data_IF_063024058404
#
_entry.id   IF_063024058404
#
_cell.length_a   1.000
_cell.length_b   1.000
_cell.length_c   1.000
_cell.angle_alpha   90.00
_cell.angle_beta   90.00
_cell.angle_gamma   90.00
#
_symmetry.space_group_name_H-M   'P 1'
#
loop_
_entity.id
_entity.type
_entity.pdbx_description
1 polymer ?
#
# COMPACT_ATOMS: atom_id res chain seq x y z
N UNK A 1 66.24 27.60 -36.95
CA UNK A 1 65.46 28.09 -35.95
C UNK A 1 64.64 26.65 -35.21
N UNK A 2 65.21 26.66 -33.61
CA UNK A 2 64.52 25.50 -33.37
C UNK A 2 63.66 25.88 -32.36
N UNK A 3 62.16 25.10 -32.71
CA UNK A 3 61.32 25.33 -31.63
C UNK A 3 61.49 24.32 -30.54
N UNK A 4 61.72 24.40 -29.48
CA UNK A 4 61.49 24.24 -28.24
C UNK A 4 60.47 23.34 -27.84
N UNK A 5 60.16 22.07 -27.67
CA UNK A 5 58.64 21.75 -26.90
C UNK A 5 58.30 21.58 -25.93
N UNK A 6 58.03 22.28 -25.23
CA UNK A 6 58.38 22.34 -23.14
C UNK A 6 57.06 21.18 -22.92
N UNK A 7 57.62 20.03 -22.49
CA UNK A 7 56.60 19.11 -22.19
C UNK A 7 56.46 18.75 -20.66
N UNK A 8 54.78 19.47 -20.39
CA UNK A 8 54.57 19.83 -19.12
C UNK A 8 54.33 18.37 -18.67
N UNK A 9 54.59 18.00 -17.28
CA UNK A 9 54.54 16.50 -16.80
C UNK A 9 53.59 16.73 -15.62
N UNK A 10 51.94 17.53 -15.97
CA UNK A 10 51.18 16.93 -14.88
C UNK A 10 51.25 15.48 -14.08
N UNK A 11 51.97 16.24 -12.35
CA UNK A 11 52.25 15.46 -11.85
C UNK A 11 50.67 15.19 -11.13
N UNK A 12 50.13 14.38 -11.65
CA UNK A 12 48.73 13.85 -10.56
C UNK A 12 49.02 13.06 -9.43
N UNK A 13 48.93 14.18 -8.35
CA UNK A 13 49.46 13.74 -6.69
C UNK A 13 48.04 13.05 -6.35
N UNK A 14 47.51 11.63 -6.69
CA UNK A 14 46.54 11.02 -6.60
C UNK A 14 46.93 10.47 -4.52
N UNK A 15 45.80 11.79 -3.70
CA UNK A 15 45.76 11.52 -2.69
C UNK A 15 45.16 10.57 -2.20
N UNK A 16 45.83 9.39 -1.51
CA UNK A 16 44.71 7.82 -1.42
C UNK A 16 44.37 8.92 0.15
N UNK A 17 43.49 9.10 0.33
CA UNK A 17 42.96 9.68 1.49
C UNK A 17 42.44 7.86 1.73
N UNK A 18 43.35 7.29 2.98
CA UNK A 18 43.36 6.24 3.73
C UNK A 18 41.94 6.89 4.44
N UNK A 19 40.62 6.79 3.93
CA UNK A 19 39.14 6.61 4.98
C UNK A 19 39.66 5.49 6.17
N UNK A 20 39.92 5.53 7.17
CA UNK A 20 40.23 4.52 8.33
C UNK A 20 38.93 3.83 8.19
N UNK A 21 38.49 2.38 7.49
CA UNK A 21 37.19 2.25 7.91
C UNK A 21 37.39 1.22 9.20
N UNK A 22 36.40 1.49 9.93
CA UNK A 22 35.76 0.17 11.12
C UNK A 22 35.35 -0.64 10.12
N UNK A 23 36.00 -1.46 11.20
CA UNK A 23 35.02 -2.96 10.92
C UNK A 23 33.99 -3.22 11.61
N UNK A 24 32.61 -3.45 11.56
CA UNK A 24 31.10 -4.29 12.32
C UNK A 24 32.29 -5.05 13.08
N UNK A 25 31.83 -5.22 14.32
CA UNK A 25 32.27 -6.57 15.59
C UNK A 25 30.77 -6.79 15.36
N UNK A 26 30.71 -7.10 17.37
CA UNK A 26 29.90 -7.67 17.90
C UNK A 26 28.21 -6.66 17.16
N UNK A 27 27.06 -7.21 17.31
CA UNK A 27 25.96 -6.48 17.29
C UNK A 27 25.14 -7.53 18.17
N UNK A 28 24.60 -6.56 19.55
CA UNK A 28 23.83 -6.94 20.78
C UNK A 28 22.40 -6.19 19.97
N UNK A 29 21.38 -7.01 20.47
CA UNK A 29 20.11 -6.77 20.59
C UNK A 29 19.55 -6.54 22.22
N UNK A 30 18.33 -5.37 22.44
CA UNK A 30 17.83 -5.30 23.65
C UNK A 30 16.48 -4.89 23.71
N UNK A 31 15.65 -5.49 24.17
CA UNK A 31 14.16 -4.98 24.64
C UNK A 31 13.49 -5.56 23.46
N UNK A 32 13.57 -6.54 22.88
CA UNK A 32 13.15 -7.64 21.97
C UNK A 32 12.61 -8.83 22.76
N UNK A 33 11.57 -8.73 23.65
CA UNK A 33 11.10 -9.75 24.69
C UNK A 33 10.04 -10.32 23.93
N UNK A 34 9.53 -10.71 22.36
CA UNK A 34 8.78 -11.59 22.00
C UNK A 34 9.44 -11.64 20.74
N UNK A 35 10.19 -10.47 19.84
CA UNK A 35 10.83 -10.17 18.76
C UNK A 35 12.08 -11.10 18.58
N UNK A 36 11.92 -12.13 17.65
CA UNK A 36 13.87 -12.93 17.28
C UNK A 36 14.74 -12.04 17.16
N UNK A 37 15.75 -11.49 17.69
CA UNK A 37 16.99 -10.88 17.34
C UNK A 37 17.30 -11.21 16.05
N UNK A 38 17.10 -12.47 15.45
CA UNK A 38 17.39 -12.81 13.87
C UNK A 38 16.26 -12.15 13.05
N UNK A 39 15.25 -11.65 13.64
CA UNK A 39 14.22 -10.96 12.70
C UNK A 39 14.93 -9.33 12.63
N UNK A 40 15.22 -8.91 13.74
CA UNK A 40 15.79 -7.41 13.82
C UNK A 40 17.40 -7.26 12.95
N UNK A 41 17.94 -8.49 13.08
CA UNK A 41 19.64 -8.36 12.45
C UNK A 41 19.01 -8.19 10.45
N UNK A 42 17.95 -8.93 10.65
CA UNK A 42 17.66 -9.12 9.11
C UNK A 42 17.34 -7.28 8.64
N UNK A 43 16.80 -6.42 9.29
CA UNK A 43 16.80 -5.49 8.37
C UNK A 43 17.84 -4.27 8.62
N UNK A 44 18.37 -4.85 8.86
CA UNK A 44 20.11 -4.09 9.05
C UNK A 44 20.42 -3.62 7.46
N UNK A 45 21.14 -2.99 7.38
CA UNK A 45 21.98 -2.50 6.17
C UNK A 45 23.29 -2.95 6.11
N UNK A 46 23.76 -3.58 6.87
CA UNK A 46 24.81 -4.12 7.03
C UNK A 46 25.29 -5.45 7.83
N UNK A 47 26.34 -6.10 7.72
CA UNK A 47 26.42 -7.19 8.32
C UNK A 47 27.69 -6.91 9.14
N UNK A 48 28.02 -7.85 10.62
CA UNK A 48 28.95 -7.93 11.18
C UNK A 48 30.27 -8.72 9.87
N UNK A 49 31.49 -7.68 10.05
CA UNK A 49 32.46 -8.43 9.49
C UNK A 49 32.05 -6.93 8.14
N UNK A 50 31.60 -6.75 7.99
CA UNK A 50 31.39 -5.49 7.03
C UNK A 50 32.63 -4.10 7.50
N UNK A 51 33.04 -4.13 6.59
CA UNK A 51 34.05 -2.12 6.60
C UNK A 51 33.48 -1.16 5.74
N UNK A 52 33.21 -0.16 6.56
CA UNK A 52 32.79 0.76 6.34
C UNK A 52 33.45 1.90 6.71
N UNK A 53 33.40 3.10 6.16
CA UNK A 53 33.83 4.34 6.68
C UNK A 53 32.96 5.25 7.79
N UNK A 54 33.14 6.10 8.33
CA UNK A 54 32.41 6.24 9.28
C UNK A 54 31.45 7.20 9.13
N UNK A 55 31.31 8.00 7.77
CA UNK A 55 30.04 8.46 7.11
C UNK A 55 29.38 7.14 6.52
N UNK A 56 29.59 6.44 6.05
CA UNK A 56 28.85 4.76 5.84
C UNK A 56 28.49 4.53 6.78
N UNK A 57 29.32 4.46 7.68
CA UNK A 57 28.28 3.57 8.83
C UNK A 57 27.45 4.42 10.00
N UNK A 58 27.29 5.54 9.79
CA UNK A 58 25.98 6.61 10.25
C UNK A 58 24.71 6.68 9.53
N UNK A 59 25.23 6.66 7.80
CA UNK A 59 24.39 6.42 6.88
C UNK A 59 23.67 4.87 6.97
N UNK A 60 24.50 4.32 7.15
CA UNK A 60 23.76 2.47 7.53
C UNK A 60 23.07 2.24 8.73
N UNK A 61 23.86 2.77 9.74
CA UNK A 61 22.71 3.08 10.62
C UNK A 61 21.09 3.35 10.87
N UNK A 62 21.34 4.72 10.35
CA UNK A 62 20.17 5.53 10.24
C UNK A 62 19.15 4.94 9.01
N UNK A 63 19.61 4.29 8.16
CA UNK A 63 18.88 3.41 7.26
C UNK A 63 17.91 2.30 7.77
N UNK A 64 18.91 1.16 8.57
CA UNK A 64 19.01 0.37 9.38
C UNK A 64 17.84 0.40 10.83
N UNK A 65 17.69 1.72 11.05
CA UNK A 65 16.87 2.11 12.20
C UNK A 65 15.70 2.50 11.42
N UNK A 66 15.47 3.23 10.07
CA UNK A 66 14.05 3.12 9.45
C UNK A 66 13.54 1.79 8.99
N UNK A 67 14.57 0.92 8.57
CA UNK A 67 14.02 -0.28 7.62
C UNK A 67 13.30 -0.76 9.35
N UNK A 68 14.21 -0.64 10.78
CA UNK A 68 13.45 -1.68 11.67
C UNK A 68 11.94 -0.81 11.92
N UNK A 69 11.91 0.34 12.47
CA UNK A 69 10.68 1.20 12.06
C UNK A 69 9.86 0.95 11.25
N UNK A 70 10.18 0.90 10.16
CA UNK A 70 9.34 0.26 8.94
C UNK A 70 8.84 -0.99 8.57
N UNK A 71 8.85 -1.66 9.80
CA UNK A 71 8.55 -3.51 9.94
C UNK A 71 7.09 -3.45 10.83
N UNK A 72 6.62 -1.70 11.55
CA UNK A 72 5.81 -1.49 12.41
C UNK A 72 5.89 -2.46 13.75
N UNK A 73 6.49 -3.14 14.30
CA UNK A 73 6.81 -3.94 14.97
C UNK A 73 7.35 -3.06 16.21
N UNK A 74 7.95 -2.14 16.19
CA UNK A 74 8.32 -1.24 17.66
C UNK A 74 8.01 0.00 17.48
N UNK A 75 8.05 0.94 18.66
CA UNK A 75 7.83 2.42 18.96
C UNK A 75 8.71 2.90 18.53
N UNK A 76 9.66 2.33 19.30
CA UNK A 76 11.21 3.16 19.60
C UNK A 76 12.22 2.35 19.07
N UNK A 77 13.26 2.80 18.22
CA UNK A 77 14.27 2.27 17.82
C UNK A 77 15.48 3.23 17.82
N UNK A 78 16.64 2.77 18.68
CA UNK A 78 18.21 3.24 18.83
C UNK A 78 18.93 2.52 18.61
N UNK A 79 20.00 3.22 17.68
CA UNK A 79 21.26 2.42 17.40
C UNK A 79 22.43 2.92 17.79
N UNK A 80 23.35 2.25 18.34
CA UNK A 80 24.80 3.06 18.85
C UNK A 80 25.80 2.20 18.59
N UNK A 81 26.81 3.13 18.25
CA UNK A 81 28.26 2.42 18.03
C UNK A 81 28.69 2.76 18.84
N UNK A 82 30.00 1.67 18.99
CA UNK A 82 31.09 1.86 20.44
C UNK A 82 32.12 1.54 19.20
N UNK A 83 32.76 2.29 19.38
CA UNK A 83 34.28 2.53 18.29
C UNK A 83 35.21 1.86 19.65
N UNK A 84 36.22 0.78 19.17
CA UNK A 84 37.32 0.60 19.45
C UNK A 84 38.56 0.58 18.93
N UNK A 85 39.04 1.27 18.15
CA UNK A 85 40.42 0.95 17.78
C UNK A 85 39.90 1.17 15.98
N UNK A 86 40.10 0.29 15.13
CA UNK A 86 39.10 0.03 14.36
C UNK A 86 37.56 -1.21 14.36
N UNK A 87 37.33 -1.60 15.30
CA UNK A 87 35.97 -2.44 15.59
C UNK A 87 34.88 -0.88 16.25
N UNK A 88 33.76 -1.13 15.43
CA UNK A 88 32.40 -0.89 15.62
C UNK A 88 31.90 -1.71 16.35
N UNK A 89 31.58 -1.94 17.25
CA UNK A 89 30.21 -2.55 18.09
C UNK A 89 28.93 -1.77 18.18
N UNK A 90 27.71 -2.76 17.99
CA UNK A 90 26.66 -2.15 17.58
C UNK A 90 25.66 -2.68 18.56
N UNK A 91 24.86 -1.83 19.49
CA UNK A 91 23.84 -1.90 20.05
C UNK A 91 22.78 -1.57 19.61
N UNK A 92 21.94 -2.59 19.93
CA UNK A 92 20.46 -2.18 18.85
C UNK A 92 19.65 -2.16 20.19
N UNK A 93 18.91 -0.90 20.55
CA UNK A 93 17.65 -0.95 21.61
C UNK A 93 16.71 -0.76 21.28
N UNK A 94 15.32 -1.49 21.05
CA UNK A 94 14.12 -1.68 20.75
C UNK A 94 12.91 -1.44 21.75
N UNK A 95 12.02 -1.06 21.91
CA UNK A 95 10.86 -0.84 22.68
C UNK A 95 9.71 -1.97 21.31
N UNK A 96 8.93 -2.71 21.55
CA UNK A 96 7.78 -3.38 21.19
C UNK A 96 6.54 -2.87 21.17
N UNK A 97 5.85 -2.69 19.97
CA UNK A 97 4.67 -2.44 19.88
C UNK A 97 3.56 -3.42 20.20
N UNK A 98 2.34 -3.10 20.54
CA UNK A 98 1.39 -4.01 20.88
C UNK A 98 1.07 -5.53 19.67
N UNK A 99 0.85 -6.26 19.66
CA UNK A 99 1.15 -6.80 18.47
C UNK A 99 -0.57 -7.98 18.07
N UNK A 100 -1.41 -7.67 19.22
CA UNK A 100 -2.65 -8.28 18.85
C UNK A 100 -3.60 -7.29 18.96
N UNK A 101 -4.19 -7.14 17.86
CA UNK A 101 -5.40 -5.90 17.62
C UNK A 101 -6.62 -6.57 17.37
N UNK A 102 -7.48 -6.64 18.30
CA UNK A 102 -8.75 -7.04 18.35
C UNK A 102 -9.78 -5.86 17.83
N UNK A 103 -9.84 -5.14 16.04
CA UNK A 103 -10.16 -4.08 15.84
C UNK A 103 -11.14 -4.22 15.62
N UNK A 104 -12.77 -3.34 16.31
CA UNK A 104 -14.00 -3.46 15.68
C UNK A 104 -14.14 -2.99 14.71
N UNK A 105 -14.81 -3.81 13.65
CA UNK A 105 -15.25 -3.42 12.50
C UNK A 105 -16.68 -2.98 12.35
N UNK A 106 -16.60 -1.45 11.65
CA UNK A 106 -18.39 -0.84 11.11
C UNK A 106 -18.08 -0.70 9.85
N UNK A 107 -18.35 -1.11 9.21
CA UNK A 107 -18.34 -0.82 7.64
C UNK A 107 -19.85 -0.47 7.16
N UNK A 108 -19.58 0.35 6.21
CA UNK A 108 -20.95 0.58 5.52
C UNK A 108 -20.58 0.43 3.72
N UNK A 109 -21.22 -0.39 3.75
CA UNK A 109 -20.72 -0.66 1.92
C UNK A 109 -21.30 0.10 1.26
N UNK A 110 -20.48 1.10 1.22
CA UNK A 110 -20.33 2.18 0.18
C UNK A 110 -18.93 2.53 -0.19
N UNK A 111 -18.71 2.94 -1.01
CA UNK A 111 -17.23 2.98 -2.58
C UNK A 111 -16.66 3.81 -1.32
N UNK A 112 -16.36 4.52 -0.70
CA UNK A 112 -16.07 5.46 0.40
C UNK A 112 -16.81 6.16 1.28
N UNK A 113 -15.84 6.83 2.57
CA UNK A 113 -16.45 7.43 3.75
C UNK A 113 -17.32 8.79 3.23
N UNK A 114 -16.85 9.22 2.03
CA UNK A 114 -17.58 10.63 1.50
C UNK A 114 -18.52 10.02 0.67
N UNK A 115 -18.98 9.20 0.21
CA UNK A 115 -20.08 9.08 -0.57
C UNK A 115 -20.87 8.74 0.55
N UNK A 116 -20.83 7.80 1.63
CA UNK A 116 -21.49 7.77 2.57
C UNK A 116 -21.94 9.20 3.10
N UNK A 117 -21.21 10.23 3.51
CA UNK A 117 -21.26 11.01 4.15
C UNK A 117 -22.81 12.13 3.60
N UNK A 118 -22.98 11.85 2.23
CA UNK A 118 -23.81 12.11 1.12
C UNK A 118 -25.05 11.65 1.74
N UNK A 119 -25.19 10.17 1.40
CA UNK A 119 -26.18 9.26 2.13
C UNK A 119 -26.93 9.77 3.21
N UNK A 120 -25.77 9.41 3.76
CA UNK A 120 -26.20 8.57 5.91
C UNK A 120 -26.70 7.62 6.00
N UNK A 121 -26.77 6.92 5.19
CA UNK A 121 -27.53 5.25 5.02
C UNK A 121 -26.80 4.56 6.00
N UNK A 122 -27.09 3.84 7.25
CA UNK A 122 -26.78 3.09 7.75
C UNK A 122 -27.53 2.01 8.03
N UNK A 123 -28.61 1.46 6.96
CA UNK A 123 -29.03 0.53 6.62
C UNK A 123 -27.90 -0.51 6.01
N UNK A 124 -27.26 -0.21 5.46
CA UNK A 124 -25.97 -0.88 4.81
C UNK A 124 -24.76 -1.71 6.04
N UNK A 125 -24.88 -1.08 6.87
CA UNK A 125 -24.05 -1.36 8.02
C UNK A 125 -23.85 -2.97 8.50
N UNK A 126 -22.58 -3.14 8.31
CA UNK A 126 -22.02 -4.17 8.90
C UNK A 126 -21.14 -4.20 9.94
N UNK A 127 -20.97 -5.19 11.10
CA UNK A 127 -20.45 -5.08 12.16
C UNK A 127 -19.61 -6.51 12.56
N UNK A 128 -18.14 -6.49 13.01
CA UNK A 128 -17.48 -7.50 13.15
C UNK A 128 -16.42 -6.70 13.96
N UNK A 129 -15.66 -8.41 13.85
CA UNK A 129 -14.20 -7.78 14.89
C UNK A 129 -12.98 -8.57 13.54
N UNK A 130 -11.86 -7.52 13.75
CA UNK A 130 -11.02 -7.90 13.10
C UNK A 130 -10.15 -8.11 13.81
N UNK A 131 -9.26 -9.42 13.70
CA UNK A 131 -8.10 -10.00 14.72
C UNK A 131 -7.01 -9.74 14.07
N UNK A 132 -6.02 -9.27 14.20
CA UNK A 132 -4.80 -9.33 13.85
C UNK A 132 -3.79 -9.69 14.81
N UNK A 133 -2.76 -10.41 14.27
CA UNK A 133 -1.87 -10.68 15.16
C UNK A 133 -0.44 -10.69 14.61
N UNK A 134 0.44 -9.47 14.85
CA UNK A 134 1.21 -9.17 13.92
C UNK A 134 2.74 -9.76 14.75
N UNK A 135 3.34 -10.63 14.54
CA UNK A 135 4.44 -11.34 15.08
C UNK A 135 4.33 -12.50 16.11
N UNK A 136 3.13 -13.45 15.08
CA UNK A 136 3.15 -14.40 16.13
C UNK A 136 4.32 -15.19 15.82
N UNK A 137 4.39 -16.04 17.14
CA UNK A 137 6.54 -16.74 17.45
C UNK A 137 7.60 -15.17 17.37
N UNK A 138 7.05 -14.57 17.19
CA UNK A 138 8.18 -13.34 17.12
C UNK A 138 8.92 -13.77 15.69
N UNK A 139 8.38 -13.36 14.76
CA UNK A 139 9.06 -14.18 13.92
C UNK A 139 8.50 -12.92 12.75
N UNK A 140 7.78 -12.36 12.79
CA UNK A 140 6.97 -11.01 11.96
C UNK A 140 5.65 -11.72 11.11
N UNK A 141 5.46 -12.87 11.51
CA UNK A 141 4.38 -13.64 11.05
C UNK A 141 3.47 -12.97 11.34
N UNK A 142 1.95 -12.83 10.55
CA UNK A 142 0.69 -12.53 10.62
C UNK A 142 -0.29 -13.39 10.29
N UNK A 143 -0.93 -13.60 11.58
CA UNK A 143 -1.96 -13.98 11.55
C UNK A 143 -3.34 -12.74 11.40
N UNK A 144 -4.43 -13.25 10.69
CA UNK A 144 -5.68 -12.33 10.24
C UNK A 144 -6.71 -13.47 10.70
N UNK A 145 -7.79 -12.89 11.22
CA UNK A 145 -9.05 -13.55 11.20
C UNK A 145 -9.84 -12.20 11.02
N UNK A 146 -10.95 -12.69 10.16
CA UNK A 146 -12.33 -11.88 9.80
C UNK A 146 -13.60 -12.22 10.16
N UNK A 147 -14.32 -12.18 10.99
CA UNK A 147 -15.68 -12.30 10.64
C UNK A 147 -16.13 -10.80 11.45
N UNK A 148 -17.49 -11.36 10.26
CA UNK A 148 -18.38 -10.18 10.16
C UNK A 148 -19.80 -10.49 9.77
N UNK A 149 -21.18 -9.67 10.08
CA UNK A 149 -22.37 -9.96 10.12
C UNK A 149 -22.65 -8.67 9.95
N UNK A 150 -24.07 -8.89 9.67
CA UNK A 150 -25.13 -7.30 8.74
C UNK A 150 -25.35 -7.55 7.40
N UNK A 151 -25.41 -6.71 6.89
CA UNK A 151 -25.40 -5.82 5.24
C UNK A 151 -24.43 -6.75 4.52
N UNK A 152 -23.43 -7.34 4.97
CA UNK A 152 -22.56 -8.07 4.19
C UNK A 152 -22.02 -8.88 4.85
N UNK A 153 -21.91 -10.48 5.05
CA UNK A 153 -21.32 -11.26 6.04
C UNK A 153 -19.71 -12.02 5.38
N UNK A 154 -18.67 -11.55 6.55
CA UNK A 154 -17.58 -11.93 5.98
C UNK A 154 -16.58 -13.16 7.00
N UNK A 155 -16.42 -13.97 6.23
CA UNK A 155 -15.44 -14.78 7.22
C UNK A 155 -13.98 -15.25 6.59
N UNK A 156 -12.99 -14.82 7.48
CA UNK A 156 -11.57 -14.49 6.65
C UNK A 156 -10.53 -15.27 7.97
N UNK A 157 -9.74 -15.74 6.85
CA UNK A 157 -8.22 -16.18 7.43
C UNK A 157 -7.60 -16.15 6.44
N UNK A 158 -6.17 -15.65 7.58
CA UNK A 158 -4.90 -15.69 6.41
C UNK A 158 -4.09 -15.71 7.24
N UNK A 159 -2.92 -16.20 6.96
CA UNK A 159 -1.50 -16.61 7.75
C UNK A 159 -0.11 -16.38 7.09
N UNK A 160 0.69 -15.12 7.58
CA UNK A 160 1.67 -15.13 6.60
C UNK A 160 2.62 -15.49 7.09
N UNK A 161 3.59 -15.86 6.66
CA UNK A 161 5.08 -16.42 7.52
C UNK A 161 6.23 -15.66 6.34
N UNK A 162 6.31 -14.82 6.58
CA UNK A 162 7.47 -13.74 5.82
C UNK A 162 8.67 -14.55 5.76
N UNK A 163 9.32 -15.53 6.33
CA UNK A 163 10.90 -16.32 6.47
C UNK A 163 10.55 -17.53 6.98
N UNK A 164 10.92 -18.70 5.83
CA UNK A 164 11.03 -20.32 5.93
C UNK A 164 12.33 -20.40 6.01
N UNK A 165 13.18 -19.81 5.04
CA UNK A 165 14.83 -19.93 5.20
C UNK A 165 15.41 -19.52 6.39
N UNK A 166 16.94 -20.16 6.25
CA UNK A 166 17.86 -19.59 7.05
C UNK A 166 18.41 -18.50 6.34
N UNK A 167 17.98 -18.44 5.24
CA UNK A 167 18.62 -16.92 4.31
C UNK A 167 17.34 -16.17 4.76
N UNK A 168 16.32 -15.87 5.09
CA UNK A 168 15.12 -15.14 5.86
C UNK A 168 15.08 -14.57 3.97
N UNK A 169 14.86 -14.89 3.11
CA UNK A 169 14.46 -14.21 1.90
C UNK A 169 13.11 -15.00 1.34
N UNK A 170 12.91 -16.10 1.85
CA UNK A 170 11.38 -17.12 1.22
C UNK A 170 10.83 -16.70 2.19
N UNK A 171 9.12 -16.45 1.98
CA UNK A 171 8.08 -16.44 2.89
C UNK A 171 6.96 -17.21 1.88
N UNK A 172 6.03 -17.77 2.94
CA UNK A 172 4.64 -18.25 2.32
C UNK A 172 3.03 -17.85 3.15
N UNK A 173 2.04 -17.69 2.77
CA UNK A 173 1.55 -17.13 2.85
C UNK A 173 -0.29 -18.05 2.20
N UNK A 174 -1.04 -18.11 3.21
CA UNK A 174 -2.12 -18.80 3.02
C UNK A 174 -3.28 -17.30 2.94
N UNK A 175 -4.68 -17.29 2.59
CA UNK A 175 -5.74 -16.61 2.96
C UNK A 175 -7.12 -17.94 2.18
N UNK A 176 -8.18 -17.11 3.04
CA UNK A 176 -9.60 -18.12 2.66
C UNK A 176 -10.68 -17.51 3.29
N UNK A 177 -11.53 -16.09 2.33
CA UNK A 177 -12.45 -15.70 2.53
C UNK A 177 -13.28 -16.03 1.87
N UNK A 178 -14.79 -15.42 2.96
CA UNK A 178 -16.05 -16.30 2.32
C UNK A 178 -16.80 -15.15 2.70
N UNK A 179 -17.68 -14.61 1.82
CA UNK A 179 -18.65 -13.04 1.62
C UNK A 179 -19.45 -13.68 1.20
N UNK A 180 -20.74 -13.14 1.68
CA UNK A 180 -22.02 -13.45 1.82
C UNK A 180 -22.69 -11.46 1.20
N UNK A 181 -23.15 -11.14 0.31
CA UNK A 181 -23.62 -10.14 -0.17
C UNK A 181 -25.09 -9.62 -0.57
N UNK A 182 -25.69 -9.01 0.21
CA UNK A 182 -27.28 -8.95 -0.19
C UNK A 182 -27.43 -7.29 -1.13
N UNK A 183 -26.50 -6.56 -1.11
CA UNK A 183 -26.35 -5.69 -2.50
C UNK A 183 -24.94 -5.67 -2.94
N UNK A 184 -25.15 -5.36 -4.18
CA UNK A 184 -23.63 -5.15 -5.23
C UNK A 184 -23.78 -4.18 -6.03
N UNK A 185 -22.87 -3.45 -6.53
CA UNK A 185 -23.08 -2.22 -7.83
C UNK A 185 -22.95 -3.58 -8.77
N UNK A 186 -23.94 -3.13 -9.37
CA UNK A 186 -25.14 -4.23 -10.51
C UNK A 186 -24.42 -3.45 -11.92
N UNK A 187 -24.76 -1.75 -12.07
CA UNK A 187 -24.16 -1.41 -13.10
C UNK A 187 -23.61 0.29 -12.94
N UNK A 188 -23.11 0.57 -13.80
CA UNK A 188 -22.70 2.36 -13.70
C UNK A 188 -23.36 2.93 -14.62
N UNK A 189 -24.03 4.20 -14.00
CA UNK A 189 -25.38 4.98 -15.04
C UNK A 189 -24.71 6.24 -13.95
N UNK A 190 -24.47 7.33 -15.10
CA UNK A 190 -24.20 8.66 -14.92
C UNK A 190 -23.04 8.74 -13.91
N UNK A 191 -21.77 7.98 -14.47
CA UNK A 191 -20.44 7.57 -13.96
C UNK A 191 -20.66 7.50 -12.03
N UNK A 192 -21.69 7.25 -11.80
CA UNK A 192 -21.92 6.55 -10.17
C UNK A 192 -22.45 5.33 -10.68
N UNK A 193 -21.95 4.19 -9.43
CA UNK A 193 -22.37 3.37 -9.01
C UNK A 193 -24.18 3.04 -8.57
N UNK A 194 -24.65 2.01 -9.63
CA UNK A 194 -26.21 1.75 -9.41
C UNK A 194 -25.92 0.32 -8.53
N UNK A 195 -26.78 0.36 -6.91
CA UNK A 195 -26.68 -0.64 -6.68
C UNK A 195 -28.10 -1.97 -6.42
N UNK A 196 -28.02 -2.75 -7.21
CA UNK A 196 -29.16 -4.21 -7.08
C UNK A 196 -29.07 -4.60 -5.37
N UNK A 197 -30.36 -4.45 -4.94
CA UNK A 197 -30.55 -5.26 -2.99
C UNK A 197 -31.70 -6.19 -3.43
N UNK A 198 -31.03 -6.84 -2.37
CA UNK A 198 -32.01 -8.39 -2.13
C UNK A 198 -32.68 -7.99 -1.08
N UNK A 199 -33.52 -8.94 -0.20
CA UNK A 199 -33.85 -8.65 1.30
C UNK A 199 -34.07 -10.11 1.92
N UNK A 200 -34.06 -11.17 0.70
CA UNK A 200 -34.92 -12.72 1.39
C UNK A 200 -33.53 -14.01 1.38
N UNK A 201 -32.40 -13.49 -0.11
CA UNK A 201 -31.26 -14.27 0.06
C UNK A 201 -30.17 -13.31 -0.60
N UNK A 202 -28.92 -13.95 -0.47
CA UNK A 202 -27.35 -13.48 -1.08
C UNK A 202 -28.03 -12.59 -2.73
N UNK A 203 -27.78 -11.88 -3.22
CA UNK A 203 -27.37 -11.87 -4.51
C UNK A 203 -26.13 -11.88 -5.09
N UNK A 204 -25.04 -12.44 -4.10
CA UNK A 204 -23.97 -12.50 -4.53
C UNK A 204 -23.05 -13.23 -3.58
N UNK A 205 -22.37 -14.25 -3.57
CA UNK A 205 -21.60 -15.03 -3.02
C UNK A 205 -20.35 -15.49 -3.82
N UNK A 206 -18.93 -15.10 -2.66
CA UNK A 206 -17.71 -15.22 -3.28
C UNK A 206 -16.65 -16.03 -2.47
N UNK A 207 -16.41 -16.90 -2.65
CA UNK A 207 -15.12 -17.67 -2.34
C UNK A 207 -14.02 -17.80 -3.16
N UNK A 208 -12.99 -17.19 -2.12
CA UNK A 208 -11.49 -16.54 -2.57
C UNK A 208 -11.03 -17.38 -1.77
N UNK A 209 -9.79 -18.08 -1.98
CA UNK A 209 -9.04 -19.00 -1.88
C UNK A 209 -7.28 -18.44 -2.35
N UNK A 210 -6.43 -18.58 -1.56
CA UNK A 210 -4.78 -17.80 -2.04
C UNK A 210 -3.60 -18.57 -1.53
N UNK A 211 -2.94 -19.01 -2.73
CA UNK A 211 -1.43 -19.60 -1.64
C UNK A 211 -0.78 -18.08 -2.11
N UNK A 212 0.21 -17.96 -1.40
CA UNK A 212 1.50 -16.72 -1.30
C UNK A 212 2.33 -16.95 -1.61
N UNK A 213 3.44 -16.99 -2.36
CA UNK A 213 4.86 -17.27 -2.45
C UNK A 213 5.25 -15.66 -1.99
N UNK A 214 6.60 -15.17 -0.59
CA UNK A 214 7.23 -14.18 -1.16
C UNK A 214 8.48 -14.21 -1.01
N UNK A 215 9.50 -14.02 -2.05
CA UNK A 215 11.05 -13.52 -2.32
C UNK A 215 11.51 -12.34 -2.00
N UNK A 216 12.22 -12.31 -1.14
CA UNK A 216 12.58 -10.56 -0.69
C UNK A 216 14.22 -10.99 -0.72
N UNK A 217 14.82 -10.76 -2.02
CA UNK A 217 16.41 -11.10 -2.54
C UNK A 217 17.24 -9.78 -2.01
N UNK A 218 16.65 -8.80 -1.80
CA UNK A 218 17.20 -7.34 -1.35
C UNK A 218 16.21 -6.68 -0.21
N UNK A 219 17.30 -6.10 0.68
CA UNK A 219 15.99 -5.09 1.92
C UNK A 219 15.17 -4.46 1.26
N UNK A 220 15.21 -3.75 0.32
CA UNK A 220 14.15 -2.82 -0.42
C UNK A 220 13.15 -3.43 -1.53
N UNK A 221 13.67 -5.17 -1.98
CA UNK A 221 13.13 -5.54 -3.28
C UNK A 221 12.61 -6.39 -2.35
N UNK A 222 11.00 -6.26 -2.75
CA UNK A 222 9.34 -7.87 -2.72
C UNK A 222 9.33 -8.41 -3.92
N UNK A 223 9.34 -9.26 -3.83
CA UNK A 223 8.38 -10.06 -5.10
C UNK A 223 7.11 -10.97 -4.44
N UNK A 224 6.03 -10.87 -5.29
CA UNK A 224 4.66 -11.64 -4.43
C UNK A 224 4.38 -12.08 -5.90
N UNK A 225 4.08 -13.49 -5.29
CA UNK A 225 3.29 -14.27 -6.86
C UNK A 225 2.38 -15.11 -5.94
N UNK A 226 0.86 -15.34 -6.25
CA UNK A 226 -0.20 -15.85 -5.57
C UNK A 226 -0.66 -16.51 -6.71
N UNK A 227 -1.36 -17.72 -6.22
CA UNK A 227 -2.09 -18.15 -6.62
C UNK A 227 -3.58 -18.40 -6.53
N UNK A 228 -4.66 -17.89 -7.17
CA UNK A 228 -5.93 -17.68 -6.33
C UNK A 228 -7.02 -18.58 -6.91
N UNK A 229 -7.24 -19.03 -6.70
CA UNK A 229 -9.30 -19.80 -7.05
C UNK A 229 -10.30 -18.90 -6.33
N UNK A 230 -11.12 -18.51 -7.33
CA UNK A 230 -12.01 -18.12 -7.03
C UNK A 230 -13.73 -18.38 -7.33
N UNK A 231 -14.59 -17.96 -6.52
CA UNK A 231 -16.15 -19.27 -6.72
C UNK A 231 -16.83 -18.30 -6.45
N UNK A 232 -17.48 -17.84 -7.74
CA UNK A 232 -18.78 -16.56 -7.63
C UNK A 232 -20.07 -16.96 -7.82
N UNK A 233 -20.62 -16.88 -7.19
CA UNK A 233 -22.40 -17.30 -7.53
C UNK A 233 -23.16 -15.80 -7.32
N UNK A 234 -24.15 -16.18 -8.60
CA UNK A 234 -24.42 -14.85 -8.69
C UNK A 234 -26.25 -15.04 -8.26
N UNK A 235 -27.25 -14.44 -7.55
CA UNK A 235 -28.34 -14.35 -8.30
C UNK A 235 -28.92 -13.99 -9.66
N UNK A 236 -30.09 -14.82 -9.68
CA UNK A 236 -31.25 -14.70 -11.20
C UNK A 236 -31.32 -13.62 -11.10
N UNK A 237 -31.74 -12.84 -10.95
CA UNK A 237 -32.33 -11.44 -10.24
C UNK A 237 -30.93 -10.18 -10.60
N UNK A 238 -29.76 -10.55 -10.19
CA UNK A 238 -28.58 -9.96 -10.45
C UNK A 238 -27.95 -9.81 -12.29
N UNK A 239 -28.50 -11.27 -12.71
CA UNK A 239 -27.65 -11.63 -13.62
C UNK A 239 -28.88 -11.35 -14.89
N UNK A 240 -30.37 -11.00 -14.71
CA UNK A 240 -31.42 -10.22 -15.14
C UNK A 240 -31.61 -9.30 -15.31
N UNK A 241 -30.97 -8.76 -14.41
CA UNK A 241 -30.55 -7.03 -14.57
C UNK A 241 -29.71 -6.73 -15.21
N UNK A 242 -28.73 -7.01 -15.15
CA UNK A 242 -27.64 -7.03 -15.99
C UNK A 242 -26.71 -7.67 -17.03
N UNK A 243 -27.29 -7.88 -17.82
CA UNK A 243 -26.55 -9.51 -18.70
C UNK A 243 -25.61 -9.69 -18.90
N UNK A 244 -24.22 -8.24 -18.73
CA UNK A 244 -23.19 -8.52 -18.67
C UNK A 244 -22.43 -8.27 -17.55
N UNK A 245 -23.53 -8.45 -16.50
CA UNK A 245 -22.54 -8.28 -14.94
C UNK A 245 -21.47 -9.64 -14.69
N UNK A 246 -22.09 -10.96 -15.54
CA UNK A 246 -20.96 -12.14 -15.54
C UNK A 246 -20.30 -12.67 -17.24
N UNK A 247 -19.49 -13.46 -17.19
CA UNK A 247 -19.86 -13.85 -18.70
C UNK A 247 -20.93 -14.38 -18.83
N UNK A 248 -21.35 -14.21 -20.61
CA UNK A 248 -22.36 -14.79 -20.64
C UNK A 248 -23.53 -15.05 -19.96
N UNK A 249 -23.95 -14.30 -18.93
CA UNK A 249 -25.13 -14.53 -17.71
C UNK A 249 -24.97 -14.99 -17.13
N UNK A 250 -23.80 -15.83 -16.78
CA UNK A 250 -23.51 -17.38 -15.64
C UNK A 250 -24.21 -16.74 -14.30
N UNK A 251 -24.55 -17.79 -14.04
CA UNK A 251 -25.07 -17.19 -12.21
C UNK A 251 -23.58 -18.24 -11.61
N UNK A 252 -22.99 -18.73 -12.10
CA UNK A 252 -21.89 -19.58 -11.12
C UNK A 252 -20.23 -19.18 -12.04
N UNK A 253 -19.64 -18.86 -11.55
CA UNK A 253 -18.45 -17.77 -11.92
C UNK A 253 -17.23 -18.78 -10.98
N UNK A 254 -16.35 -20.13 -11.97
CA UNK A 254 -15.80 -21.10 -11.48
C UNK A 254 -14.39 -20.32 -11.64
N UNK A 255 -13.29 -19.81 -11.26
CA UNK A 255 -11.76 -19.48 -12.48
C UNK A 255 -10.25 -19.60 -11.35
N UNK A 256 -9.20 -19.81 -11.51
CA UNK A 256 -8.00 -19.40 -11.38
C UNK A 256 -7.45 -18.43 -11.90
N UNK A 257 -6.89 -17.45 -10.97
CA UNK A 257 -6.14 -16.50 -11.58
C UNK A 257 -4.47 -16.90 -10.60
N UNK A 258 -2.99 -16.10 -11.51
CA UNK A 258 -1.81 -15.87 -10.96
C UNK A 258 -2.13 -14.43 -10.53
N UNK A 259 -1.40 -13.99 -9.41
CA UNK A 259 -1.03 -12.52 -9.54
C UNK A 259 0.42 -12.57 -9.73
N UNK A 260 1.27 -11.94 -9.63
CA UNK A 260 2.72 -11.22 -9.49
C UNK A 260 3.29 -9.91 -9.23
N UNK A 261 3.48 -9.83 -8.04
CA UNK A 261 3.89 -8.12 -7.98
C UNK A 261 5.42 -8.48 -7.18
N UNK A 262 5.77 -7.24 -8.03
CA UNK A 262 7.33 -6.24 -8.08
C UNK A 262 7.52 -5.71 -7.15
N UNK A 263 7.93 -5.48 -6.15
CA UNK A 263 7.94 -4.41 -5.10
C UNK A 263 9.42 -4.02 -4.90
N UNK A 264 9.39 -2.28 -5.05
CA UNK A 264 11.10 -1.56 -5.02
C UNK A 264 10.35 -0.60 -3.65
N UNK A 265 10.81 -0.56 -2.49
CA UNK A 265 10.52 0.67 -1.67
C UNK A 265 11.36 1.10 -0.82
N UNK A 266 11.83 2.75 -1.25
CA UNK A 266 12.74 3.64 -0.80
C UNK A 266 12.56 4.60 -0.23
N UNK A 267 11.28 4.13 0.14
CA UNK A 267 10.80 5.40 1.26
C UNK A 267 11.30 5.81 2.49
N UNK A 268 11.68 7.00 3.39
CA UNK A 268 11.86 7.32 4.45
C UNK A 268 11.00 6.49 5.48
N UNK A 269 9.58 6.77 5.48
CA UNK A 269 8.84 6.43 6.47
C UNK A 269 7.41 6.51 5.32
N UNK A 270 6.92 4.36 5.56
CA UNK A 270 6.56 4.26 4.60
C UNK A 270 4.90 4.78 4.49
N UNK A 271 4.22 5.19 5.88
CA UNK A 271 3.15 5.66 6.38
C UNK A 271 2.36 7.07 5.64
N UNK A 272 3.59 7.63 6.04
CA UNK A 272 3.58 9.57 5.05
C UNK A 272 4.81 9.65 4.66
N UNK A 273 5.09 9.05 3.43
CA UNK A 273 6.64 9.70 2.76
C UNK A 273 6.49 10.90 2.50
N UNK A 274 7.99 11.37 3.19
CA UNK A 274 8.60 13.37 2.68
C UNK A 274 9.88 12.80 1.74
N UNK A 275 10.58 11.64 1.75
CA UNK A 275 11.58 11.75 0.76
C UNK A 275 11.46 9.60 0.57
N UNK A 276 12.22 9.68 -0.87
CA UNK A 276 12.78 8.29 -1.41
C UNK A 276 11.44 8.32 -2.29
N UNK A 277 11.45 6.69 -2.47
CA UNK A 277 10.53 6.45 -4.00
C UNK A 277 10.22 5.21 -3.28
N UNK A 278 9.00 4.53 -4.63
CA UNK A 278 8.58 3.76 -4.58
C UNK A 278 7.83 3.21 -5.80
N UNK A 279 7.91 2.11 -5.99
CA UNK A 279 7.52 1.26 -7.45
C UNK A 279 7.12 0.16 -7.71
N UNK A 280 6.29 -0.06 -8.02
CA UNK A 280 5.50 -1.56 -7.92
C UNK A 280 4.97 -2.28 -9.32
N UNK A 281 5.08 -3.18 -9.82
CA UNK A 281 4.81 -3.81 -10.92
C UNK A 281 3.70 -4.99 -10.66
N UNK A 282 2.49 -4.70 -11.01
CA UNK A 282 1.74 -6.20 -10.93
C UNK A 282 1.27 -6.32 -12.35
N UNK A 283 1.24 -8.08 -12.22
CA UNK A 283 0.47 -8.70 -13.76
C UNK A 283 -0.17 -10.10 -12.86
N UNK A 284 -1.19 -9.30 -13.41
CA UNK A 284 -2.88 -10.51 -12.92
C UNK A 284 -3.32 -10.96 -14.56
N UNK A 285 -3.03 -12.19 -14.40
CA UNK A 285 -3.87 -13.53 -15.55
C UNK A 285 -5.02 -14.19 -14.31
N UNK A 286 -5.93 -13.61 -15.42
CA UNK A 286 -7.67 -14.13 -14.79
C UNK A 286 -7.88 -14.99 -15.91
N UNK A 287 -8.56 -15.74 -15.31
CA UNK A 287 -8.76 -17.20 -15.99
C UNK A 287 -7.64 -17.86 -16.57
N UNK A 288 -7.00 -19.35 -16.29
CA UNK A 288 -6.26 -20.07 -17.15
C UNK A 288 -6.57 -21.32 -17.68
N UNK A 289 -7.67 -21.25 -18.03
CA UNK A 289 -8.44 -22.46 -19.16
C UNK A 289 -8.73 -23.93 -18.26
N UNK A 290 -8.66 -23.90 -16.92
CA UNK A 290 -8.14 -25.10 -16.18
C UNK A 290 -9.81 -25.60 -15.95
N UNK A 291 -10.70 -24.29 -15.91
CA UNK A 291 -11.93 -24.88 -14.98
C UNK A 291 -12.90 -23.90 -16.44
N UNK A 292 -14.17 -24.04 -15.91
CA UNK A 292 -15.09 -23.75 -16.87
C UNK A 292 -14.88 -22.21 -17.15
N UNK A 293 -13.80 -21.86 -18.15
CA UNK A 293 -13.74 -20.50 -18.33
C UNK A 293 -13.94 -19.80 -19.65
N UNK A 294 -14.70 -18.75 -19.73
CA UNK A 294 -15.44 -17.60 -20.46
C UNK A 294 -14.27 -16.34 -19.55
N UNK A 295 -13.55 -16.36 -18.96
CA UNK A 295 -13.00 -15.44 -18.85
C UNK A 295 -11.25 -15.75 -19.22
N UNK A 296 -11.25 -14.78 -19.91
CA UNK A 296 -9.74 -15.05 -20.21
C UNK A 296 -9.01 -12.96 -20.06
N UNK A 297 -8.34 -12.69 -19.31
CA UNK A 297 -8.33 -11.29 -19.33
C UNK A 297 -6.67 -11.37 -18.71
N UNK A 298 -5.89 -10.59 -19.32
CA UNK A 298 -4.14 -10.28 -18.58
C UNK A 298 -4.56 -8.82 -18.39
N UNK A 299 -3.67 -8.19 -17.19
CA UNK A 299 -3.38 -6.78 -16.79
C UNK A 299 -2.28 -6.62 -16.42
N UNK A 300 -1.58 -5.53 -16.40
CA UNK A 300 -0.21 -5.14 -16.16
C UNK A 300 -0.87 -3.72 -15.04
N UNK A 301 0.06 -3.43 -14.25
CA UNK A 301 0.00 -2.26 -13.37
C UNK A 301 0.90 -1.95 -12.94
N UNK A 302 1.11 -0.38 -13.21
CA UNK A 302 2.15 -0.35 -12.39
C UNK A 302 1.76 1.17 -11.28
N UNK A 303 2.69 1.48 -10.56
CA UNK A 303 2.22 2.46 -9.71
C UNK A 303 3.59 2.73 -9.35
N UNK A 304 4.82 4.34 -9.64
CA UNK A 304 5.71 4.78 -9.30
C UNK A 304 5.09 6.11 -8.44
N UNK A 305 5.88 6.34 -7.50
CA UNK A 305 6.12 7.52 -6.64
C UNK A 305 7.34 7.88 -6.28
N UNK A 306 7.33 9.18 -6.39
CA UNK A 306 9.09 9.82 -5.59
C UNK A 306 8.56 11.19 -4.96
N UNK A 307 9.27 10.91 -4.30
CA UNK A 307 8.79 11.78 -2.92
C UNK A 307 10.62 12.93 -2.61
N UNK A 308 10.30 14.11 -2.48
CA UNK A 308 11.75 14.83 -2.55
C UNK A 308 11.32 16.22 -1.34
N UNK A 309 12.26 16.02 -0.43
CA UNK A 309 12.54 16.99 0.78
C UNK A 309 13.46 17.93 -0.18
N UNK A 310 12.66 19.40 -0.63
CA UNK A 310 12.91 20.88 -1.14
C UNK A 310 13.69 21.20 0.11
N UNK A 311 13.31 21.77 0.85
CA UNK A 311 13.71 22.10 2.16
C UNK A 311 13.63 21.98 3.45
N UNK A 312 13.80 22.45 4.41
CA UNK A 312 13.42 22.15 6.14
C UNK A 312 12.09 21.56 5.99
N UNK A 313 11.08 22.97 5.56
CA UNK A 313 10.00 22.39 5.77
C UNK A 313 9.20 22.28 4.44
N UNK A 314 9.36 21.82 3.39
CA UNK A 314 8.87 22.25 2.11
C UNK A 314 9.24 20.63 1.23
N UNK A 315 8.21 20.30 1.18
CA UNK A 315 8.62 18.80 0.22
C UNK A 315 7.41 18.71 -0.95
N UNK A 316 7.77 17.80 -2.15
CA UNK A 316 6.81 17.66 -3.27
C UNK A 316 7.04 16.28 -3.51
N UNK A 317 6.03 16.13 -4.01
CA UNK A 317 5.81 14.04 -4.42
C UNK A 317 4.73 14.50 -5.76
N UNK A 318 5.38 13.03 -6.22
CA UNK A 318 4.81 12.95 -7.84
C UNK A 318 4.35 11.55 -7.88
N UNK A 319 3.71 11.20 -8.16
CA UNK A 319 2.58 9.15 -8.40
C UNK A 319 2.70 9.39 -9.66
N UNK A 320 2.69 7.96 -10.35
CA UNK A 320 2.10 7.89 -11.45
C UNK A 320 1.04 6.29 -11.15
N UNK A 321 0.49 5.98 -11.86
CA UNK A 321 -0.55 4.76 -11.82
C UNK A 321 -0.92 4.64 -13.36
N UNK A 322 -0.54 3.61 -13.59
CA UNK A 322 -0.92 2.89 -15.11
C UNK A 322 -1.24 1.30 -15.05
N UNK A 323 -2.70 0.82 -16.03
CA UNK A 323 -3.17 0.14 -15.66
C UNK A 323 -3.11 -0.48 -17.54
N UNK A 324 -3.04 -1.84 -17.78
CA UNK A 324 -3.46 -2.20 -19.13
C UNK A 324 -4.02 -3.61 -19.05
N UNK A 325 -4.89 -4.08 -19.83
CA UNK A 325 -5.92 -4.67 -19.98
C UNK A 325 -5.49 -5.55 -21.59
N UNK A 326 -5.56 -6.78 -21.12
CA UNK A 326 -5.96 -7.17 -22.62
C UNK A 326 -6.23 -8.71 -22.41
N UNK A 327 -7.10 -9.28 -23.53
CA UNK A 327 -7.73 -10.53 -23.29
C UNK A 327 -9.12 -10.21 -24.14
N UNK A 328 -10.32 -11.26 -23.70
CA UNK A 328 -11.36 -10.78 -24.37
C UNK A 328 -12.32 -9.91 -23.90
N UNK A 329 -13.59 -10.33 -23.65
CA UNK A 329 -14.66 -9.54 -22.77
C UNK A 329 -14.20 -9.48 -21.37
N UNK A 330 -14.26 -8.36 -20.45
CA UNK A 330 -14.44 -8.05 -19.20
C UNK A 330 -15.92 -7.76 -18.93
N UNK A 331 -16.33 -8.93 -17.99
CA UNK A 331 -17.84 -8.61 -17.63
C UNK A 331 -17.67 -7.84 -16.41
N UNK A 332 -18.38 -6.97 -15.99
CA UNK A 332 -18.90 -5.71 -15.33
C UNK A 332 -18.51 -6.27 -13.80
N UNK A 333 -18.62 -7.23 -13.61
CA UNK A 333 -17.94 -7.58 -11.88
C UNK A 333 -16.50 -7.48 -11.97
N UNK A 334 -15.65 -7.59 -13.07
CA UNK A 334 -14.78 -7.51 -13.46
C UNK A 334 -13.30 -6.42 -14.07
N UNK A 335 -14.59 -5.62 -14.17
CA UNK A 335 -14.45 -4.29 -15.29
C UNK A 335 -13.93 -3.78 -13.74
N UNK A 336 -12.55 -2.73 -13.86
CA UNK A 336 -12.07 -1.86 -12.51
C UNK A 336 -10.92 -0.59 -13.18
N UNK A 337 -12.30 0.49 -13.06
CA UNK A 337 -11.28 1.74 -14.07
C UNK A 337 -10.95 2.34 -12.80
N UNK A 338 -11.34 3.57 -12.68
CA UNK A 338 -10.96 4.52 -11.22
C UNK A 338 -12.02 4.75 -10.70
N UNK A 339 -11.95 4.76 -9.39
CA UNK A 339 -12.64 5.40 -8.25
C UNK A 339 -13.50 3.87 -7.39
N UNK A 340 -12.71 2.96 -8.00
CA UNK A 340 -13.28 1.45 -6.88
C UNK A 340 -12.19 1.17 -6.11
N UNK A 341 -11.58 1.78 -5.25
CA UNK A 341 -10.80 2.13 -4.40
C UNK A 341 -9.73 2.56 -4.12
N UNK A 342 -8.45 2.32 -4.45
CA UNK A 342 -7.60 3.66 -4.21
C UNK A 342 -7.01 4.69 -5.21
N UNK A 343 -7.46 3.57 -6.61
CA UNK A 343 -6.90 4.23 -7.26
C UNK A 343 -8.26 5.18 -8.32
N UNK A 344 -7.96 6.09 -7.97
CA UNK A 344 -8.97 7.52 -7.88
C UNK A 344 -8.17 8.90 -8.42
N UNK A 345 -8.67 9.86 -9.03
CA UNK A 345 -8.38 11.24 -9.25
C UNK A 345 -8.99 11.85 -7.62
N UNK A 346 -8.32 12.69 -7.21
CA UNK A 346 -9.14 13.71 -6.31
C UNK A 346 -10.21 14.41 -7.12
N UNK A 347 -11.10 14.78 -6.09
CA UNK A 347 -12.12 15.56 -6.44
C UNK A 347 -13.17 14.90 -7.41
N UNK A 348 -12.74 13.01 -7.76
CA UNK A 348 -13.86 12.57 -8.63
C UNK A 348 -14.05 11.36 -7.25
N UNK A 349 -14.02 11.63 -6.06
CA UNK A 349 -14.55 10.99 -5.01
C UNK A 349 -16.23 9.92 -5.37
N UNK A 350 -16.81 10.59 -5.70
CA UNK A 350 -18.65 10.32 -5.87
C UNK A 350 -18.68 9.90 -6.90
N UNK A 351 -17.19 9.45 -8.12
CA UNK A 351 -17.72 8.64 -9.25
C UNK A 351 -16.46 8.04 -9.17
N UNK A 352 -17.32 6.75 -10.19
CA UNK A 352 -16.53 5.84 -10.91
C UNK A 352 -16.24 6.07 -12.38
N UNK A 353 -15.27 5.51 -12.75
CA UNK A 353 -15.04 5.83 -14.24
C UNK A 353 -14.52 4.24 -14.45
N UNK A 354 -15.19 3.69 -15.57
CA UNK A 354 -15.22 2.35 -15.93
C UNK A 354 -14.78 2.24 -17.14
N UNK A 355 -13.87 1.07 -17.20
CA UNK A 355 -12.52 0.87 -18.16
C UNK A 355 -11.42 -0.16 -17.97
N UNK A 356 -10.84 -0.85 -19.22
CA UNK A 356 -9.72 -1.28 -19.08
C UNK A 356 -8.49 -0.97 -19.05
N UNK A 357 -8.32 0.05 -19.19
CA UNK A 357 -7.01 0.74 -19.62
C UNK A 357 -7.25 1.87 -18.44
N UNK A 358 -6.26 2.61 -17.91
CA UNK A 358 -6.31 3.80 -17.35
C UNK A 358 -4.50 4.25 -16.96
N UNK A 359 -4.30 5.75 -17.10
CA UNK A 359 -3.48 6.34 -16.27
C UNK A 359 -3.79 7.36 -15.54
N UNK A 360 -2.89 7.63 -14.48
CA UNK A 360 -3.06 8.86 -13.36
C UNK A 360 -1.82 9.53 -13.01
N UNK A 361 -1.54 10.79 -12.97
CA UNK A 361 -0.61 11.15 -12.56
C UNK A 361 -1.41 12.02 -10.99
N UNK A 362 -0.04 11.70 -10.27
CA UNK A 362 -0.96 12.52 -8.77
C UNK A 362 0.76 13.66 -8.56
N UNK A 363 0.16 15.04 -8.09
CA UNK A 363 1.31 15.80 -7.52
C UNK A 363 0.80 16.16 -6.24
N UNK A 364 1.77 16.49 -5.56
CA UNK A 364 1.90 17.47 -4.29
C UNK A 364 3.00 17.96 -4.07
N UNK A 365 2.33 19.38 -3.76
CA UNK A 365 3.22 20.32 -2.58
C UNK A 365 2.71 20.35 -1.02
N UNK A 366 4.00 20.28 -0.13
CA UNK A 366 3.13 20.35 0.91
C UNK A 366 4.05 20.97 1.84
N UNK A 367 4.28 22.23 2.65
CA UNK A 367 4.45 22.54 4.15
C UNK A 367 4.37 21.97 5.37
N UNK A 368 5.54 21.75 6.27
CA UNK A 368 4.70 21.24 7.56
C UNK A 368 5.17 22.30 8.42
N UNK A 369 3.50 22.56 8.74
CA UNK A 369 3.04 23.94 9.78
C UNK A 369 4.04 22.94 11.28
N UNK A 370 3.70 21.97 11.50
CA UNK A 370 4.03 21.13 12.88
C UNK A 370 4.52 20.37 12.67
N UNK A 371 6.42 19.90 12.05
CA UNK A 371 7.08 18.67 11.88
C UNK A 371 7.10 17.91 13.25
N UNK A 372 7.27 16.89 13.09
CA UNK A 372 7.24 15.60 13.63
C UNK A 372 7.60 16.09 15.17
N UNK A 373 6.72 16.29 16.24
CA UNK A 373 7.22 16.23 17.37
C UNK A 373 6.19 14.57 18.30
N UNK A 374 7.01 14.91 19.13
CA UNK A 374 7.01 13.40 20.04
C UNK A 374 6.36 14.26 21.21
N UNK A 375 5.04 13.73 21.56
CA UNK A 375 4.19 14.09 23.11
C UNK A 375 4.50 12.72 23.80
N UNK A 376 4.48 12.89 25.34
CA UNK A 376 4.73 11.77 25.78
C UNK A 376 3.61 12.34 26.95
N UNK A 377 2.28 11.16 27.00
CA UNK A 377 0.78 11.59 27.76
C UNK A 377 1.52 10.62 29.49
N UNK A 378 1.96 10.82 30.36
CA UNK A 378 2.33 10.80 31.69
C UNK A 378 0.83 10.25 32.50
N UNK A 379 -0.42 10.24 31.90
CA UNK A 379 -1.66 9.98 32.76
C UNK A 379 -1.63 8.36 32.20
N UNK A 380 -0.99 7.81 30.42
CA UNK A 380 -1.03 6.24 30.18
C UNK A 380 -0.33 5.72 30.97
N UNK A 381 -0.08 4.59 31.58
CA UNK A 381 0.88 3.98 32.24
C UNK A 381 0.82 3.24 31.83
N UNK A 382 1.28 3.03 30.17
CA UNK A 382 1.58 1.76 29.56
C UNK A 382 2.35 2.61 28.36
N UNK A 383 3.73 2.40 28.46
CA UNK A 383 4.89 2.80 27.35
C UNK A 383 4.18 2.54 26.22
N UNK A 384 3.21 1.92 25.83
CA UNK A 384 3.45 1.16 24.35
C UNK A 384 2.28 2.09 23.92
N UNK A 385 1.62 3.05 24.96
CA UNK A 385 0.20 4.03 24.16
C UNK A 385 0.61 5.56 24.78
N UNK A 386 1.22 5.39 25.47
CA UNK A 386 2.07 7.02 26.12
C UNK A 386 2.99 7.62 25.26
N UNK A 387 3.21 7.50 23.95
CA UNK A 387 4.25 7.81 23.29
C UNK A 387 3.17 8.41 22.03
N UNK A 388 2.74 9.86 21.39
CA UNK A 388 2.06 10.20 20.18
C UNK A 388 3.16 11.07 19.45
N UNK A 389 3.30 10.71 18.85
CA UNK A 389 3.90 11.55 17.58
C UNK A 389 2.91 12.68 16.73
N UNK A 390 2.97 13.43 16.79
CA UNK A 390 1.79 14.85 15.67
C UNK A 390 2.82 15.44 14.77
N UNK A 391 2.63 15.32 13.38
CA UNK A 391 3.08 16.27 12.53
C UNK A 391 1.64 16.89 11.87
N UNK A 392 1.85 17.71 11.69
CA UNK A 392 0.68 18.77 10.59
C UNK A 392 1.70 19.26 9.19
N UNK A 393 0.50 19.34 7.85
CA UNK A 393 1.28 19.32 7.01
C UNK A 393 -0.43 20.38 6.44
N UNK A 394 0.37 21.34 5.72
CA UNK A 394 -0.45 22.25 4.61
C UNK A 394 -0.27 20.89 3.39
N UNK A 395 -1.09 21.11 2.34
CA UNK A 395 -1.31 20.69 0.72
C UNK A 395 -1.63 21.09 -0.25
N UNK A 396 -0.87 21.36 -0.76
CA UNK A 396 -1.63 21.96 -2.31
C UNK A 396 -1.59 21.05 -3.48
N UNK A 397 -1.88 20.41 -4.07
CA UNK A 397 -2.29 19.63 -5.06
C UNK A 397 -2.56 19.44 -6.41
N UNK A 398 -2.32 18.96 -7.88
CA UNK A 398 -2.62 18.87 -8.77
C UNK A 398 -2.68 17.21 -9.34
N UNK A 399 -4.26 16.77 -9.94
CA UNK A 399 -3.91 15.13 -10.47
C UNK A 399 -4.85 15.51 -11.67
N UNK A 400 -4.55 14.26 -12.60
CA UNK A 400 -4.27 14.15 -14.11
C UNK A 400 -4.75 13.01 -14.26
N UNK A 401 -5.48 12.61 -14.89
CA UNK A 401 -5.92 10.93 -15.35
C UNK A 401 -7.16 10.61 -16.86
N UNK A 402 -6.55 9.63 -16.97
CA UNK A 402 -7.42 9.16 -18.54
C UNK A 402 -8.17 7.53 -18.48
N UNK A 403 -9.16 7.27 -18.57
CA UNK A 403 -9.84 6.34 -18.53
C UNK A 403 -9.93 5.45 -20.39
N UNK A 404 -9.53 4.44 -20.49
CA UNK A 404 -9.80 4.26 -21.79
C UNK A 404 -10.52 2.85 -21.52
N UNK A 405 -12.27 2.82 -21.91
CA UNK A 405 -13.50 2.28 -21.94
C UNK A 405 -13.68 2.05 -23.49
N UNK A 406 -13.33 0.59 -23.66
CA UNK A 406 -13.84 0.21 -25.20
C UNK A 406 -15.30 -0.71 -25.12
N UNK A 407 -15.51 -0.88 -23.85
CA UNK A 407 -17.15 -1.83 -23.22
C UNK A 407 -18.15 -0.55 -22.57
N UNK A 408 -18.83 0.57 -23.23
CA UNK A 408 -19.41 1.48 -22.61
C UNK A 408 -21.04 0.48 -22.60
N UNK A 409 -21.15 0.19 -21.31
CA UNK A 409 -22.44 -0.54 -21.17
C UNK A 409 -23.78 0.52 -20.87
N UNK A 410 -23.61 1.61 -20.58
CA UNK A 410 -24.20 2.57 -20.97
C UNK A 410 -23.79 4.31 -20.99
N UNK A 411 -24.73 4.96 -22.40
CA UNK A 411 -24.38 5.79 -22.83
C UNK A 411 -24.67 7.07 -21.72
N UNK A 412 -25.08 6.92 -20.87
CA UNK A 412 -25.23 7.78 -19.34
C UNK A 412 -23.83 8.09 -19.30
N UNK A 413 -22.96 7.78 -19.05
CA UNK A 413 -21.27 7.91 -18.53
C UNK A 413 -20.87 8.48 -19.35
N UNK A 414 -19.83 9.62 -19.12
CA UNK A 414 -19.63 10.43 -19.25
C UNK A 414 -18.35 10.67 -19.67
N UNK A 415 -17.81 10.28 -18.09
CA UNK A 415 -16.53 10.39 -17.81
C UNK A 415 -15.15 9.24 -18.33
N UNK A 416 -15.40 8.28 -18.90
CA UNK A 416 -14.62 7.00 -19.88
C UNK A 416 -14.47 8.22 -21.36
N UNK A 417 -13.43 7.55 -21.16
CA UNK A 417 -12.59 8.07 -22.83
C UNK A 417 -12.38 9.62 -23.02
N UNK A 418 -12.41 10.33 -21.80
CA UNK A 418 -11.83 11.66 -22.14
C UNK A 418 -11.19 12.04 -20.44
N UNK A 419 -10.26 12.78 -21.01
CA UNK A 419 -9.04 13.77 -20.10
C UNK A 419 -9.66 14.66 -18.56
N UNK A 420 -9.60 13.95 -17.72
CA UNK A 420 -9.88 14.17 -16.52
C UNK A 420 -8.97 14.89 -15.87
N UNK A 421 -8.73 16.02 -14.77
CA UNK A 421 -8.33 16.62 -13.65
C UNK A 421 -8.78 17.41 -12.62
N UNK A 422 -8.00 17.55 -11.64
CA UNK A 422 -8.28 18.58 -10.79
C UNK A 422 -7.18 19.14 -10.09
N UNK A 423 -7.55 19.79 -9.04
CA UNK A 423 -6.86 20.46 -7.92
C UNK A 423 -7.24 20.56 -6.66
N UNK A 424 -6.65 21.17 -5.70
CA UNK A 424 -6.84 21.53 -4.54
C UNK A 424 -6.20 22.06 -3.61
N UNK A 425 -6.98 22.14 -1.72
CA UNK A 425 -5.75 22.57 -1.04
C UNK A 425 -5.90 21.25 -0.10
N UNK A 426 -5.46 20.98 0.96
CA UNK A 426 -5.35 20.07 1.98
C UNK A 426 -4.67 20.33 3.38
N UNK A 427 -5.08 19.80 4.33
CA UNK A 427 -4.65 20.01 5.45
C UNK A 427 -4.10 18.09 5.86
N UNK A 428 -3.15 17.69 6.30
CA UNK A 428 -2.58 16.17 6.40
C UNK A 428 -2.37 16.25 8.23
N UNK A 429 -2.86 15.82 8.84
CA UNK A 429 -2.46 15.16 10.67
C UNK A 429 -2.00 14.23 9.98
N UNK A 430 -0.56 13.52 10.44
CA UNK A 430 -0.22 12.37 10.48
C UNK A 430 -0.30 12.35 12.43
N UNK A 431 -0.60 10.81 12.84
CA UNK A 431 -0.18 10.91 14.56
C UNK A 431 0.17 8.95 14.58
N UNK A 432 -0.31 8.80 15.52
CA UNK A 432 -0.41 7.57 16.50
C UNK A 432 -0.31 6.32 15.49
N UNK A 433 0.65 4.95 15.87
CA UNK A 433 0.74 3.84 15.05
C UNK A 433 -0.13 4.02 13.42
N UNK A 434 0.71 4.93 12.92
CA UNK A 434 0.97 4.98 11.92
C UNK A 434 -0.85 5.82 11.07
N UNK A 435 -1.13 5.54 11.54
CA UNK A 435 -2.55 6.79 11.60
C UNK A 435 -2.45 8.22 10.86
N UNK A 436 -3.45 8.48 9.55
CA UNK A 436 -3.08 9.93 8.40
C UNK A 436 -4.70 9.95 8.45
N UNK A 437 -5.20 11.59 8.89
CA UNK A 437 -6.16 11.90 8.16
C UNK A 437 -5.60 12.92 7.67
N UNK A 438 -6.22 13.15 6.89
CA UNK A 438 -6.17 14.23 5.82
C UNK A 438 -8.02 15.03 5.19
N UNK A 439 -8.09 15.87 5.47
CA UNK A 439 -8.80 17.19 4.82
C UNK A 439 -8.43 17.90 4.17
N UNK A 440 -9.49 17.77 2.30
CA UNK A 440 -8.79 18.11 1.20
C UNK A 440 -9.89 18.93 0.58
N UNK A 441 -9.80 20.27 0.09
CA UNK A 441 -10.93 20.84 -0.88
C UNK A 441 -10.33 21.23 -2.14
N UNK A 442 -11.69 20.60 -3.29
CA UNK A 442 -10.99 19.74 -4.19
C UNK A 442 -11.76 20.22 -5.66
N UNK A 443 -11.52 20.83 -6.38
CA UNK A 443 -12.36 21.44 -7.55
C UNK A 443 -11.58 20.13 -8.60
N UNK A 444 -12.93 19.89 -9.59
CA UNK A 444 -12.18 18.96 -10.77
C UNK A 444 -12.68 19.70 -12.03
N UNK A 445 -12.73 19.09 -13.54
CA UNK A 445 -12.55 19.62 -14.57
C UNK A 445 -14.55 19.35 -15.56
N UNK A 446 -15.71 19.11 -14.10
CA UNK A 446 -16.51 19.39 -14.42
C UNK A 446 -17.05 20.42 -13.78
N UNK A 447 -16.16 21.66 -13.21
CA UNK A 447 -16.98 22.54 -12.23
C UNK A 447 -17.23 22.36 -10.90
N UNK A 448 -17.02 20.78 -10.57
CA UNK A 448 -17.58 20.47 -8.75
C UNK A 448 -16.62 20.98 -8.13
N UNK A 449 -16.64 21.90 -6.80
CA UNK A 449 -15.89 22.37 -5.93
C UNK A 449 -16.49 21.27 -4.58
N UNK A 450 -16.00 20.83 -3.79
CA UNK A 450 -16.37 19.64 -2.70
C UNK A 450 -15.12 19.72 -1.56
N UNK A 451 -15.51 19.44 -0.56
CA UNK A 451 -14.71 18.79 0.45
C UNK A 451 -15.04 17.26 1.14
N UNK A 452 -13.75 16.97 1.22
CA UNK A 452 -13.32 15.54 1.18
C UNK A 452 -12.74 14.70 2.48
N UNK A 453 -12.91 13.65 2.96
CA UNK A 453 -12.01 13.13 4.23
C UNK A 453 -10.89 11.98 3.94
N UNK A 454 -10.29 12.05 4.07
CA UNK A 454 -9.49 10.29 3.89
C UNK A 454 -8.72 10.16 5.14
N UNK A 455 -8.52 9.03 5.70
CA UNK A 455 -7.90 8.19 6.45
C UNK A 455 -6.95 7.27 6.31
N UNK A 456 -6.04 7.67 5.05
CA UNK A 456 -4.79 7.25 4.40
C UNK A 456 -4.72 7.94 3.28
N UNK A 457 -3.85 8.52 3.51
CA UNK A 457 -3.00 9.87 2.61
C UNK A 457 -1.81 9.67 2.24
N UNK A 458 -0.76 8.36 1.57
CA UNK A 458 0.18 8.64 0.62
C UNK A 458 -0.57 9.14 -0.62
N UNK A 459 0.10 9.84 -1.69
CA UNK A 459 -0.32 10.41 -2.76
C UNK A 459 -1.17 8.69 -3.77
#
# INVERSE_FOLDING_TARGET
MKTGLLLFFLFIITITINAQGVIIGDISVSGNNTTKESFIIRELAFNKGDTLSNTELNEAINNSKQNIVNTSLFNEVNISSNINGSIANISIDVKERWYLWPIPQLTIDERNFNTWLETGDLSRASAGVFLTHNNMRGRGEILKVLFMLGYNQKLGLSYEMPYLNKKKTFGMGFQSIYTLKHEVNAVTEKDKQVFLKTSDHPIQRDWTNAIQFNYRPKLYMHNTLQIRHHLWEFSDTLVDFNPYYSPKSTTELQYFSIYYKLKIDYRDYKPYPLNGFYTDIEALKTGLGILNNDVNIFSLKSTSRKYFNLSNNFYAAVGLIAKLSWGGFQPYVMERGLGYGRDYIRGYEYYVIDGQDYAVIKTNIKYAIIPKKVFKLNWIPTEKFNTIPISIYLNVFGDAGYVNNNQVYDASNKLPNKFQYSGGLGIDLSTYYDSVARIEWAVNAMGESRIYLHFIAPI
#
